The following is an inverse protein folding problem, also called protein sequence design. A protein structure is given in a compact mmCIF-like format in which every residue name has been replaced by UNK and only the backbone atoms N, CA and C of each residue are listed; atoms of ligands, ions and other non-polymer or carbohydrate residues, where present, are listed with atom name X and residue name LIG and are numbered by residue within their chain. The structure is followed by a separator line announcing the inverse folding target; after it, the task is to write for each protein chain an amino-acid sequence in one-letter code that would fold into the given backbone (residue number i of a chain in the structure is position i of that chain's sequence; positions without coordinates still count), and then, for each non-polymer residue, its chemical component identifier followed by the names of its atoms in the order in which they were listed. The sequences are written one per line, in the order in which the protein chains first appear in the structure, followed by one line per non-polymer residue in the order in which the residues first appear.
data_IF_111097372674
#
_entry.id   IF_111097372674
#
_cell.length_a   1.000
_cell.length_b   1.000
_cell.length_c   1.000
_cell.angle_alpha   90.00
_cell.angle_beta   90.00
_cell.angle_gamma   90.00
#
_symmetry.space_group_name_H-M   'P 1'
#
loop_
_entity.id
_entity.type
_entity.pdbx_description
1 polymer ?
#
# COMPACT_ATOMS: atom_id res chain seq x y z
N UNK A 1 -30.25 -22.30 55.99
CA UNK A 1 -31.18 -21.59 54.90
C UNK A 1 -29.94 -20.14 54.44
N UNK A 2 -29.19 -19.90 53.45
CA UNK A 2 -29.02 -19.24 52.79
C UNK A 2 -29.18 -18.09 52.49
N UNK A 3 -29.42 -16.71 53.03
CA UNK A 3 -29.96 -15.56 52.08
C UNK A 3 -29.24 -15.38 50.49
N UNK A 4 -29.68 -15.64 49.82
CA UNK A 4 -29.18 -15.00 48.14
C UNK A 4 -29.38 -13.49 48.09
N UNK A 5 -28.16 -12.72 48.82
CA UNK A 5 -28.63 -11.22 48.31
C UNK A 5 -28.63 -10.91 46.80
N UNK A 6 -30.13 -10.73 46.29
CA UNK A 6 -30.67 -10.00 45.23
C UNK A 6 -30.05 -8.52 45.01
N UNK A 7 -29.38 -8.65 43.43
CA UNK A 7 -28.52 -7.59 42.82
C UNK A 7 -29.49 -6.37 42.89
N UNK A 8 -29.47 -5.11 43.45
CA UNK A 8 -30.57 -3.87 43.51
C UNK A 8 -29.88 -3.34 42.47
N UNK A 9 -30.87 -2.61 41.79
CA UNK A 9 -30.84 -1.78 40.54
C UNK A 9 -30.50 -0.51 40.47
N UNK A 10 -29.96 0.20 41.81
CA UNK A 10 -28.55 0.93 41.92
C UNK A 10 -27.40 0.70 41.89
N UNK A 11 -27.01 -0.97 42.54
CA UNK A 11 -25.41 -1.36 42.07
C UNK A 11 -25.82 -1.37 40.51
N UNK A 12 -26.34 -1.73 39.66
CA UNK A 12 -26.17 -1.87 38.38
C UNK A 12 -26.09 -0.38 37.45
N UNK A 13 -27.26 0.48 38.02
CA UNK A 13 -26.80 1.84 37.43
C UNK A 13 -25.25 2.63 37.61
N UNK A 14 -24.86 1.89 38.91
CA UNK A 14 -23.73 3.05 39.36
C UNK A 14 -22.16 2.40 38.21
N UNK A 15 -22.54 1.02 38.23
CA UNK A 15 -21.54 0.20 36.96
C UNK A 15 -21.60 0.66 35.99
N UNK A 16 -22.99 0.63 35.37
CA UNK A 16 -23.30 1.24 34.20
C UNK A 16 -22.47 2.41 33.46
N UNK A 17 -23.03 3.53 34.72
CA UNK A 17 -22.47 4.51 34.60
C UNK A 17 -20.74 5.08 34.72
N UNK A 18 -20.28 4.02 35.27
CA UNK A 18 -18.76 4.27 35.15
C UNK A 18 -18.18 3.43 34.34
N UNK A 19 -18.90 2.39 33.26
CA UNK A 19 -18.23 2.01 32.24
C UNK A 19 -18.47 2.58 31.09
N UNK A 20 -19.55 3.25 31.06
CA UNK A 20 -19.94 4.35 29.89
C UNK A 20 -18.65 5.38 30.15
N UNK A 21 -18.57 5.57 31.20
CA UNK A 21 -17.39 6.88 31.08
C UNK A 21 -15.79 6.13 30.37
N UNK A 22 -15.27 5.10 31.31
CA UNK A 22 -14.31 4.58 30.84
C UNK A 22 -14.23 4.45 28.82
N UNK A 23 -15.62 4.25 28.98
CA UNK A 23 -15.87 3.49 27.25
C UNK A 23 -15.47 5.13 26.31
N UNK A 24 -16.16 6.14 26.77
CA UNK A 24 -16.19 7.51 25.92
C UNK A 24 -14.59 7.78 25.93
N UNK A 25 -13.96 7.80 27.02
CA UNK A 25 -12.22 8.18 26.60
C UNK A 25 -11.58 6.80 26.14
N UNK A 26 -11.86 5.68 26.04
CA UNK A 26 -10.84 4.73 25.66
C UNK A 26 -11.12 4.20 24.14
N UNK A 27 -12.42 4.42 23.66
CA UNK A 27 -12.90 4.35 21.96
C UNK A 27 -11.87 5.23 21.12
N UNK A 28 -12.46 6.79 21.53
CA UNK A 28 -11.82 8.08 20.80
C UNK A 28 -10.36 7.49 20.47
N UNK A 29 -9.11 7.00 21.73
CA UNK A 29 -7.82 6.67 21.92
C UNK A 29 -7.75 5.26 20.59
N UNK A 30 -8.41 4.33 20.82
CA UNK A 30 -8.31 3.07 20.25
C UNK A 30 -8.69 3.91 18.89
N UNK A 31 -9.56 4.06 18.02
CA UNK A 31 -9.51 4.39 16.64
C UNK A 31 -8.45 5.55 16.65
N UNK A 32 -8.03 6.28 17.27
CA UNK A 32 -6.68 7.17 16.45
C UNK A 32 -5.27 6.39 16.40
N UNK A 33 -5.21 5.30 17.55
CA UNK A 33 -4.11 4.30 17.53
C UNK A 33 -4.40 3.29 16.09
N UNK A 34 -5.82 3.00 16.46
CA UNK A 34 -5.35 1.96 14.77
C UNK A 34 -4.84 2.75 13.52
N UNK A 35 -5.80 4.10 13.45
CA UNK A 35 -5.05 4.70 12.57
C UNK A 35 -3.67 5.00 12.41
N UNK A 36 -2.87 5.20 13.27
CA UNK A 36 -1.40 5.77 12.81
C UNK A 36 -0.75 4.50 13.30
N UNK A 37 -1.32 3.42 13.09
CA UNK A 37 -0.76 1.92 12.93
C UNK A 37 -1.20 1.26 11.40
N UNK A 38 -2.45 1.68 10.95
CA UNK A 38 -2.36 1.20 9.21
C UNK A 38 -1.18 2.67 8.77
N UNK A 39 -1.33 4.00 8.99
CA UNK A 39 -0.36 4.88 8.55
C UNK A 39 0.82 4.19 8.33
N UNK A 40 1.75 4.02 9.57
CA UNK A 40 2.74 3.28 10.00
C UNK A 40 2.93 2.12 8.92
N UNK A 41 2.07 1.01 9.06
CA UNK A 41 1.83 0.05 7.50
C UNK A 41 2.10 0.53 6.61
N UNK A 42 1.57 1.30 6.04
CA UNK A 42 1.34 1.79 4.60
C UNK A 42 2.88 2.03 4.60
N UNK A 43 3.36 3.37 5.13
CA UNK A 43 5.01 3.71 4.91
C UNK A 43 6.00 2.38 5.23
N UNK A 44 5.90 1.47 5.63
CA UNK A 44 6.67 0.25 5.69
C UNK A 44 6.36 -0.56 3.98
N UNK A 45 5.13 -0.73 3.95
CA UNK A 45 5.19 -1.07 2.49
C UNK A 45 5.56 -1.00 1.64
N UNK A 46 5.51 0.65 1.87
CA UNK A 46 6.27 1.63 0.35
C UNK A 46 7.82 1.41 0.33
N UNK A 47 8.71 1.52 2.07
CA UNK A 47 9.88 1.15 1.82
C UNK A 47 10.12 -0.50 1.24
N UNK A 48 9.31 -1.44 1.87
CA UNK A 48 9.63 -2.51 0.99
C UNK A 48 9.31 -2.62 -0.41
N UNK A 49 8.14 -1.56 -1.19
CA UNK A 49 8.58 -2.09 -2.44
C UNK A 49 10.16 -0.84 -2.91
N UNK A 50 10.26 0.25 -2.76
CA UNK A 50 11.62 0.55 -2.58
C UNK A 50 12.75 -0.63 -2.71
N UNK A 51 12.88 -1.56 -1.38
CA UNK A 51 13.48 -2.61 -1.40
C UNK A 51 13.76 -3.73 -2.57
N UNK A 52 12.11 -4.30 -2.81
CA UNK A 52 11.85 -4.98 -3.86
C UNK A 52 12.56 -4.87 -5.36
N UNK A 53 12.41 -3.51 -5.54
CA UNK A 53 12.74 -2.75 -7.01
C UNK A 53 14.11 -3.00 -7.21
N UNK A 54 14.78 -2.63 -5.73
CA UNK A 54 16.19 -3.23 -5.82
C UNK A 54 16.46 -4.60 -6.22
N UNK A 55 16.00 -5.28 -5.62
CA UNK A 55 15.98 -6.83 -5.74
C UNK A 55 15.70 -7.33 -7.16
N UNK A 56 14.47 -6.36 -7.87
CA UNK A 56 13.90 -6.94 -9.23
C UNK A 56 15.29 -6.61 -10.13
N UNK A 57 15.67 -5.25 -9.94
CA UNK A 57 16.67 -4.89 -10.51
C UNK A 57 18.26 -5.96 -10.97
N UNK A 58 18.14 -6.51 -9.62
CA UNK A 58 19.43 -6.96 -9.33
C UNK A 58 19.22 -8.56 -9.92
N UNK A 59 18.39 -9.15 -9.51
CA UNK A 59 17.60 -10.63 -10.10
C UNK A 59 17.86 -11.04 -11.11
N UNK A 60 16.97 -9.66 -12.09
CA UNK A 60 16.42 -9.98 -13.41
C UNK A 60 15.90 -11.52 -13.53
N UNK A 61 14.45 -11.33 -13.25
CA UNK A 61 13.89 -12.56 -12.83
C UNK A 61 12.87 -12.39 -13.79
N UNK A 62 13.27 -12.04 -14.72
CA UNK A 62 12.43 -11.73 -16.26
C UNK A 62 13.28 -12.10 -17.45
N UNK A 63 14.71 -12.23 -17.00
CA UNK A 63 16.08 -12.78 -17.60
C UNK A 63 16.03 -12.18 -19.21
N UNK A 64 15.81 -10.60 -19.19
CA UNK A 64 16.27 -9.86 -20.23
C UNK A 64 17.83 -9.50 -20.41
N UNK A 65 18.14 -9.26 -19.42
CA UNK A 65 19.95 -9.58 -19.63
C UNK A 65 20.13 -7.65 -19.35
N UNK A 66 18.42 -6.87 -18.96
CA UNK A 66 18.77 -5.67 -19.02
C UNK A 66 18.38 -5.33 -17.34
N UNK A 67 19.07 -4.04 -16.72
CA UNK A 67 19.12 -4.22 -15.15
C UNK A 67 17.80 -2.98 -15.19
N UNK A 68 16.76 -3.49 -14.96
CA UNK A 68 15.40 -2.56 -15.15
C UNK A 68 14.56 -2.37 -13.71
N UNK A 69 13.86 -1.59 -13.80
CA UNK A 69 12.67 -1.84 -12.85
C UNK A 69 11.15 -2.17 -13.25
N UNK A 70 10.31 -2.81 -11.82
CA UNK A 70 9.28 -2.99 -12.50
C UNK A 70 8.04 -1.84 -12.37
N UNK A 71 7.41 -1.45 -13.39
CA UNK A 71 7.18 -0.19 -13.02
C UNK A 71 5.65 -0.56 -13.27
N UNK A 72 5.08 -1.58 -13.98
CA UNK A 72 3.55 -1.91 -14.80
C UNK A 72 2.81 -2.02 -13.62
N UNK A 73 2.55 -2.80 -12.66
CA UNK A 73 1.77 -2.74 -11.43
C UNK A 73 2.50 -2.97 -10.03
N UNK A 74 2.06 -2.95 -9.26
CA UNK A 74 2.48 -4.15 -7.66
C UNK A 74 2.26 -5.59 -8.22
N UNK A 75 0.98 -5.60 -8.48
CA UNK A 75 0.82 -7.31 -8.58
C UNK A 75 1.83 -8.29 -8.98
N UNK A 76 2.37 -7.71 -10.13
CA UNK A 76 3.04 -8.00 -10.79
C UNK A 76 4.66 -8.18 -10.34
N UNK A 77 4.91 -7.66 -9.34
CA UNK A 77 6.23 -8.23 -8.25
C UNK A 77 5.75 -9.41 -7.12
N UNK A 78 4.71 -9.82 -7.22
CA UNK A 78 4.35 -11.49 -7.48
C UNK A 78 4.29 -12.48 -8.41
N UNK A 79 3.17 -11.93 -9.20
CA UNK A 79 2.20 -12.62 -9.95
C UNK A 79 3.17 -12.78 -11.14
N UNK A 80 4.48 -12.38 -11.86
CA UNK A 80 4.95 -12.39 -13.06
C UNK A 80 5.34 -14.04 -12.75
N UNK A 81 5.80 -14.82 -14.11
CA UNK A 81 6.20 -16.31 -13.42
C UNK A 81 8.03 -15.75 -13.56
N UNK A 82 8.54 -16.38 -13.34
CA UNK A 82 9.79 -16.47 -13.14
C UNK A 82 10.17 -17.66 -14.47
N UNK A 83 11.60 -17.64 -14.61
CA UNK A 83 11.71 -19.13 -15.25
C UNK A 83 12.14 -20.52 -15.28
N UNK A 84 11.08 -20.96 -14.74
CA UNK A 84 10.53 -22.18 -14.20
C UNK A 84 9.01 -21.98 -14.14
N UNK A 85 8.71 -21.15 -14.58
CA UNK A 85 7.25 -20.79 -14.74
C UNK A 85 6.49 -20.20 -12.68
N UNK A 86 6.86 -20.65 -11.87
CA UNK A 86 6.68 -20.04 -10.75
C UNK A 86 6.28 -18.51 -10.52
N UNK A 87 5.35 -18.00 -9.61
CA UNK A 87 5.79 -16.04 -9.23
C UNK A 87 7.08 -15.86 -8.78
N UNK A 88 7.32 -15.28 -9.11
CA UNK A 88 8.69 -14.46 -8.20
C UNK A 88 8.18 -14.03 -7.20
N UNK A 89 7.11 -13.62 -6.40
CA UNK A 89 6.29 -13.79 -4.75
C UNK A 89 7.56 -12.63 -4.06
N UNK A 90 8.18 -11.41 -5.00
CA UNK A 90 9.26 -10.25 -4.21
C UNK A 90 8.38 -9.87 -2.77
N UNK A 91 7.21 -9.50 -3.34
CA UNK A 91 6.31 -8.75 -2.46
C UNK A 91 5.79 -9.71 -1.34
N UNK A 92 4.61 -9.51 -0.40
CA UNK A 92 3.46 -10.59 -0.02
C UNK A 92 2.96 -10.48 -0.66
N UNK A 93 1.61 -11.49 -0.22
CA UNK A 93 0.52 -11.72 -1.39
C UNK A 93 -0.62 -10.94 -1.10
N UNK A 94 -0.59 -9.96 0.12
CA UNK A 94 -1.55 -8.96 0.61
C UNK A 94 -1.41 -7.77 0.17
N UNK A 95 0.22 -7.34 -0.30
CA UNK A 95 0.48 -6.29 -0.59
C UNK A 95 0.18 -5.94 -2.58
N UNK A 96 0.66 -7.07 -3.13
CA UNK A 96 0.27 -7.36 -4.61
C UNK A 96 -1.25 -7.10 -4.79
N UNK A 97 -2.22 -8.03 -3.69
CA UNK A 97 -3.61 -7.74 -3.75
C UNK A 97 -4.27 -6.19 -3.69
N UNK A 98 -3.36 -5.54 -2.72
CA UNK A 98 -3.40 -3.79 -2.53
C UNK A 98 -3.17 -3.20 -3.95
N UNK A 99 -2.90 -3.92 -4.49
CA UNK A 99 -2.78 -3.46 -6.15
C UNK A 99 -4.11 -2.61 -6.37
N UNK A 100 -4.26 -1.70 -6.66
CA UNK A 100 -5.83 -1.09 -6.85
C UNK A 100 -6.33 -1.17 -8.10
N UNK A 101 -4.44 -0.61 -9.13
CA UNK A 101 -4.92 -0.85 -10.93
C UNK A 101 -3.92 -1.92 -11.56
N UNK A 102 -4.15 -3.27 -11.34
CA UNK A 102 -3.20 -4.25 -11.88
C UNK A 102 -3.34 -4.29 -13.06
N UNK A 103 -2.22 -3.59 -13.55
CA UNK A 103 -2.17 -3.67 -15.38
C UNK A 103 -2.73 -5.41 -15.61
N UNK A 104 -2.51 -6.28 -15.49
CA UNK A 104 -2.74 -7.70 -15.66
C UNK A 104 -3.80 -8.62 -14.66
N UNK A 105 -4.30 -9.95 -15.30
CA UNK A 105 -4.60 -10.69 -14.69
C UNK A 105 -3.42 -11.86 -14.44
N UNK A 106 -2.98 -12.27 -13.31
CA UNK A 106 -2.05 -13.08 -12.41
C UNK A 106 -2.58 -14.23 -12.07
N UNK A 107 -4.10 -14.43 -12.00
CA UNK A 107 -4.44 -15.99 -11.88
C UNK A 107 -4.80 -15.90 -9.83
N UNK A 108 -6.05 -16.25 -9.83
CA UNK A 108 -6.34 -16.60 -8.48
C UNK A 108 -5.59 -17.02 -7.51
N UNK A 109 -5.34 -17.02 -6.18
CA UNK A 109 -6.37 -15.58 -5.55
C UNK A 109 -5.80 -14.47 -5.38
N UNK A 110 -4.76 -13.88 -6.54
CA UNK A 110 -4.12 -12.63 -6.83
C UNK A 110 -5.36 -11.33 -7.35
N UNK A 111 -5.96 -12.35 -8.31
CA UNK A 111 -6.93 -11.31 -9.02
C UNK A 111 -8.14 -10.55 -8.33
N UNK A 112 -8.08 -10.77 -6.56
CA UNK A 112 -9.56 -10.04 -5.98
C UNK A 112 -8.31 -8.84 -4.94
N UNK A 113 -8.49 -7.79 -5.62
CA UNK A 113 -7.76 -6.30 -5.11
C UNK A 113 -9.03 -6.40 -3.82
N UNK A 114 -7.59 -6.13 -2.59
CA UNK A 114 -8.43 -5.99 -1.11
C UNK A 114 -7.36 -5.15 -0.87
N UNK A 115 -8.39 -3.95 0.11
CA UNK A 115 -6.89 -3.35 0.87
C UNK A 115 -5.62 -4.09 1.60
N UNK A 116 -4.92 -3.44 1.74
CA UNK A 116 -3.84 -4.27 2.67
C UNK A 116 -3.77 -2.85 4.24
N UNK A 117 -4.33 -3.43 5.15
CA UNK A 117 -4.65 -2.95 6.64
C UNK A 117 -5.56 -1.70 5.84
N UNK A 118 -6.16 -1.48 5.14
CA UNK A 118 -7.11 -0.37 4.79
C UNK A 118 -6.49 0.58 4.13
N UNK A 119 -4.84 0.53 3.42
CA UNK A 119 -4.59 0.71 2.03
C UNK A 119 -4.52 0.26 1.06
N UNK A 120 -4.62 0.88 0.07
CA UNK A 120 -4.61 0.64 -1.33
C UNK A 120 -3.30 1.02 -2.28
N UNK A 121 -2.41 0.55 -2.73
CA UNK A 121 -0.96 0.32 -3.39
C UNK A 121 -1.35 0.96 -4.74
N UNK A 122 -0.24 1.40 -5.97
CA UNK A 122 -0.16 1.57 -6.83
C UNK A 122 1.04 2.57 -7.92
N UNK A 123 1.71 1.80 -8.88
CA UNK A 123 2.08 2.28 -9.55
C UNK A 123 1.71 3.26 -10.27
N UNK A 124 2.69 4.30 -10.02
CA UNK A 124 2.78 5.92 -11.21
C UNK A 124 2.66 5.64 -12.61
N UNK A 125 2.30 6.44 -13.16
CA UNK A 125 1.91 6.40 -14.62
C UNK A 125 3.32 7.38 -15.67
N UNK A 126 3.80 8.35 -14.68
CA UNK A 126 4.43 9.22 -15.05
C UNK A 126 5.57 9.64 -13.94
N UNK A 127 6.75 10.26 -14.57
CA UNK A 127 7.99 10.72 -13.70
C UNK A 127 7.81 12.03 -13.52
N UNK A 128 8.58 12.91 -13.04
CA UNK A 128 8.81 14.43 -13.07
C UNK A 128 8.61 15.09 -13.99
N UNK A 129 9.07 14.79 -15.08
CA UNK A 129 9.16 15.26 -16.53
C UNK A 129 7.62 14.99 -16.94
N UNK A 130 6.94 14.42 -16.41
CA UNK A 130 5.50 13.79 -16.75
C UNK A 130 5.86 12.96 -18.30
N UNK A 131 7.05 12.29 -18.54
CA UNK A 131 6.79 10.99 -19.11
C UNK A 131 6.16 9.73 -18.71
N UNK A 132 5.80 8.79 -19.16
CA UNK A 132 5.40 7.81 -18.64
C UNK A 132 5.93 6.95 -18.85
N UNK A 133 6.08 6.27 -17.36
CA UNK A 133 6.97 4.77 -17.42
C UNK A 133 7.30 3.36 -17.85
N UNK A 134 5.74 3.47 -18.57
CA UNK A 134 5.68 2.11 -19.47
C UNK A 134 4.57 3.03 -20.93
N UNK A 135 4.60 1.52 -21.71
CA UNK A 135 3.64 1.66 -22.79
C UNK A 135 2.55 0.90 -22.01
N UNK A 136 1.03 1.77 -22.39
CA UNK A 136 -0.05 0.78 -21.19
C UNK A 136 -0.57 -0.68 -23.04
N UNK A 137 -0.12 0.15 -23.69
CA UNK A 137 -0.49 -1.07 -24.74
C UNK A 137 -0.26 -2.32 -24.96
N UNK A 138 0.99 -2.82 -23.93
CA UNK A 138 1.59 -4.07 -24.26
C UNK A 138 0.98 -5.29 -23.31
N UNK A 139 0.74 -6.28 -23.82
CA UNK A 139 -0.05 -7.58 -23.17
C UNK A 139 0.85 -7.72 -22.07
N UNK A 140 0.40 -8.69 -20.93
CA UNK A 140 0.62 -9.51 -19.71
C UNK A 140 2.35 -10.24 -20.37
N UNK A 141 3.09 -9.81 -19.42
CA UNK A 141 4.00 -11.18 -19.18
C UNK A 141 3.85 -12.59 -19.61
N UNK A 142 3.64 -13.27 -20.14
CA UNK A 142 3.14 -14.45 -20.15
C UNK A 142 4.49 -15.72 -20.38
N UNK A 143 5.96 -15.33 -20.43
CA UNK A 143 7.21 -16.14 -19.85
C UNK A 143 8.20 -15.30 -20.13
N UNK A 144 8.91 -16.23 -19.41
CA UNK A 144 10.68 -14.79 -19.65
C UNK A 144 10.90 -15.12 -21.25
N UNK A 145 11.37 -13.97 -21.91
CA UNK A 145 11.83 -13.00 -21.54
C UNK A 145 10.52 -11.86 -21.69
N UNK A 146 9.96 -11.51 -20.72
CA UNK A 146 8.73 -10.77 -20.58
C UNK A 146 8.71 -9.05 -19.83
N UNK A 147 9.63 -8.53 -19.74
CA UNK A 147 9.44 -7.81 -18.76
C UNK A 147 10.05 -6.24 -19.88
N UNK A 148 10.95 -6.75 -20.80
CA UNK A 148 11.26 -5.57 -21.74
C UNK A 148 10.56 -4.31 -21.85
N UNK A 149 9.03 -4.94 -21.82
CA UNK A 149 8.17 -3.84 -22.63
C UNK A 149 7.34 -3.64 -21.16
N UNK A 150 7.58 -3.68 -19.69
CA UNK A 150 7.07 -3.32 -18.64
C UNK A 150 7.31 -2.59 -17.86
N UNK A 151 8.82 -2.84 -18.16
CA UNK A 151 9.68 -2.15 -17.48
C UNK A 151 10.81 -0.76 -17.62
N UNK A 152 11.51 -0.04 -16.73
CA UNK A 152 12.03 0.87 -16.90
C UNK A 152 13.54 0.78 -16.03
N UNK A 153 14.40 1.65 -17.06
CA UNK A 153 15.75 1.44 -16.77
C UNK A 153 16.51 2.29 -15.92
N UNK A 154 15.50 3.10 -15.45
CA UNK A 154 16.23 4.42 -14.36
C UNK A 154 15.16 5.01 -13.74
N UNK A 155 13.63 4.84 -13.43
CA UNK A 155 12.65 5.26 -12.87
C UNK A 155 11.60 4.31 -12.32
N UNK A 156 11.08 4.91 -11.00
CA UNK A 156 9.91 4.05 -10.49
C UNK A 156 8.98 4.60 -9.69
N UNK A 157 8.03 4.48 -9.25
CA UNK A 157 7.18 5.11 -8.52
C UNK A 157 5.78 4.52 -8.23
N UNK A 158 5.64 4.67 -6.71
CA UNK A 158 4.37 4.45 -5.89
C UNK A 158 4.27 4.90 -5.16
N UNK A 159 2.70 4.96 -5.24
CA UNK A 159 1.81 5.36 -4.61
C UNK A 159 0.64 4.60 -3.59
N UNK A 160 0.70 5.28 -1.80
CA UNK A 160 -0.18 4.30 -1.02
C UNK A 160 -1.56 5.48 -0.71
N UNK A 161 -2.42 4.75 -0.96
CA UNK A 161 -3.48 5.46 -0.78
C UNK A 161 -4.78 5.32 0.35
N UNK A 162 -6.00 5.53 1.39
CA UNK A 162 -6.63 4.97 1.95
C UNK A 162 -7.93 4.61 1.91
N UNK A 163 -8.19 3.11 1.85
CA UNK A 163 -9.83 2.78 1.04
C UNK A 163 -10.59 3.70 1.27
N UNK A 164 -10.74 4.24 2.29
CA UNK A 164 -11.76 5.01 2.68
C UNK A 164 -10.83 6.23 3.94
N UNK A 165 -11.09 7.50 3.13
CA UNK A 165 -10.57 8.50 4.02
C UNK A 165 -11.50 8.51 5.60
N UNK A 166 -10.71 9.05 6.38
CA UNK A 166 -11.19 9.67 7.68
C UNK A 166 -11.20 7.68 8.82
N UNK A 167 -11.65 7.00 7.45
CA UNK A 167 -12.19 5.70 8.69
C UNK A 167 -10.69 4.99 8.17
N UNK A 168 -10.12 4.68 7.64
CA UNK A 168 -9.04 3.56 7.19
C UNK A 168 -7.74 4.57 7.09
N UNK A 169 -7.90 5.80 7.00
CA UNK A 169 -6.53 6.49 6.53
C UNK A 169 -6.85 7.86 6.67
N UNK A 170 -5.82 8.87 6.57
CA UNK A 170 -5.55 9.74 6.72
C UNK A 170 -4.51 10.86 5.55
N UNK A 171 -3.60 10.21 5.25
CA UNK A 171 -2.81 10.42 4.80
C UNK A 171 -2.09 9.60 3.49
N UNK A 172 -1.78 10.14 2.52
CA UNK A 172 -1.42 10.00 1.27
C UNK A 172 -0.11 9.38 1.09
N UNK A 173 0.69 8.19 0.71
CA UNK A 173 2.29 8.27 0.53
C UNK A 173 2.82 8.28 -1.14
N UNK A 174 3.71 8.59 -1.45
CA UNK A 174 4.13 8.66 -2.51
C UNK A 174 5.69 8.14 -2.34
N UNK A 175 6.14 7.22 -3.44
CA UNK A 175 7.90 6.92 -3.08
C UNK A 175 8.44 6.83 -4.03
N UNK A 176 9.56 7.10 -4.53
CA UNK A 176 10.31 7.15 -5.75
C UNK A 176 11.70 6.27 -5.84
N UNK A 177 12.67 6.24 -6.92
CA UNK A 177 13.81 5.85 -7.08
C UNK A 177 15.21 6.50 -5.63
N UNK A 178 14.31 7.27 -5.83
CA UNK A 178 15.47 8.21 -4.09
C UNK A 178 15.33 7.51 -2.89
N UNK A 179 13.85 6.60 -2.72
CA UNK A 179 13.78 6.18 -1.41
C UNK A 179 12.94 7.24 -0.48
N UNK A 180 12.92 8.17 -0.62
CA UNK A 180 12.51 9.27 0.01
C UNK A 180 10.64 9.04 0.19
N UNK A 181 9.90 8.68 1.21
CA UNK A 181 8.54 8.84 1.86
C UNK A 181 7.90 9.80 1.51
N UNK A 182 7.23 10.54 0.88
CA UNK A 182 6.61 11.86 0.73
C UNK A 182 5.18 11.30 1.20
N UNK A 183 4.60 12.22 1.92
CA UNK A 183 3.34 12.22 2.71
C UNK A 183 2.55 13.15 3.17
N UNK A 184 1.10 13.07 2.60
CA UNK A 184 0.46 14.04 2.16
C UNK A 184 -0.94 13.42 2.74
N UNK A 185 -1.54 14.65 3.87
CA UNK A 185 -3.08 14.78 3.80
C UNK A 185 -3.72 15.85 3.10
N UNK A 186 -4.39 15.44 2.14
CA UNK A 186 -4.64 16.16 1.18
C UNK A 186 -6.20 16.35 1.17
N UNK A 187 -6.71 16.22 2.49
CA UNK A 187 -8.52 16.20 3.20
C UNK A 187 -9.37 15.24 2.07
N UNK A 188 -8.75 14.56 1.18
CA UNK A 188 -9.53 13.31 0.49
C UNK A 188 -9.14 12.21 0.19
N UNK A 189 -7.75 11.70 0.56
CA UNK A 189 -7.28 10.43 0.50
C UNK A 189 -7.39 10.05 -0.78
N UNK A 190 -6.92 11.13 -2.04
CA UNK A 190 -6.79 10.46 -3.30
C UNK A 190 -5.26 9.76 -4.26
N UNK A 191 -5.17 9.25 -4.69
CA UNK A 191 -4.31 8.09 -5.03
C UNK A 191 -3.30 10.01 -6.09
N UNK A 192 -2.26 9.49 -6.27
CA UNK A 192 -1.12 10.01 -7.06
C UNK A 192 -0.48 9.45 -7.43
N UNK A 193 -0.48 9.48 -9.26
CA UNK A 193 -0.53 8.56 -10.28
C UNK A 193 0.92 9.35 -11.04
N UNK A 194 1.13 10.81 -10.58
CA UNK A 194 1.97 11.75 -11.65
C UNK A 194 3.06 11.91 -10.31
N UNK A 195 4.22 11.76 -10.67
CA UNK A 195 4.96 11.93 -10.11
C UNK A 195 5.47 14.13 -9.71
N UNK A 196 5.33 14.25 -10.97
CA UNK A 196 5.85 15.50 -10.77
C UNK A 196 4.48 16.62 -9.41
N UNK A 197 3.36 15.72 -9.44
CA UNK A 197 2.90 16.22 -8.15
C UNK A 197 3.90 16.19 -6.69
N UNK A 198 4.69 15.48 -6.61
CA UNK A 198 5.25 15.11 -5.27
C UNK A 198 6.06 15.88 -5.00
N UNK A 199 6.20 16.52 -3.40
CA UNK A 199 7.44 17.08 -3.50
C UNK A 199 7.02 18.61 -2.52
N UNK A 200 8.02 19.39 -2.09
CA UNK A 200 7.68 20.32 -0.97
C UNK A 200 7.19 21.41 -1.39
N UNK A 201 7.09 21.82 -2.56
CA UNK A 201 6.51 22.58 -3.30
C UNK A 201 5.02 22.95 -3.42
N UNK A 202 4.75 21.07 -3.49
CA UNK A 202 3.05 20.68 -3.30
C UNK A 202 2.72 20.16 -2.00
N UNK A 203 3.03 20.94 -0.80
CA UNK A 203 2.84 20.43 0.63
C UNK A 203 3.12 19.22 0.92
N UNK A 204 3.94 18.27 0.26
CA UNK A 204 4.33 17.34 1.27
C UNK A 204 5.11 17.30 1.77
N UNK A 205 5.36 16.58 2.94
CA UNK A 205 6.35 16.07 3.69
C UNK A 205 6.76 14.86 3.98
N UNK A 206 8.18 15.07 4.14
CA UNK A 206 8.80 13.53 4.61
C UNK A 206 8.35 12.45 5.61
N UNK A 207 7.55 11.28 5.62
CA UNK A 207 7.04 10.27 6.22
C UNK A 207 8.20 9.80 7.15
N UNK A 208 8.16 9.62 8.64
CA UNK A 208 9.09 9.20 8.87
C UNK A 208 10.64 10.10 10.00
N UNK A 209 10.54 11.66 9.68
CA UNK A 209 11.37 12.45 9.83
C UNK A 209 10.91 12.95 11.28
#
# INVERSE_FOLDING_TARGET
MRRSRGFTLVELLMVVTLLALVVAVAVPCLLRSQLAARQSHACSVMKALVTQESLWRLQDPDRNGVSDYWVRDVRGMYGVPDATGKPVALVDVAVARADRRPAFDYGTPLDVTVPDQGYFVQAMVSDQDGMPYVDESLPPPRFAPAAASCANSGRFGFTAFPASYERRGLSVYAVTEDGVIWEKDDGTGMRVLERMHVGPDAGWRISGG
#
